data_IF_251680737048
#
_entry.id   IF_251680737048
#
_cell.length_a   1.000
_cell.length_b   1.000
_cell.length_c   1.000
_cell.angle_alpha   90.00
_cell.angle_beta   90.00
_cell.angle_gamma   90.00
#
_symmetry.space_group_name_H-M   'P 1'
#
loop_
_entity.id
_entity.type
_entity.pdbx_description
1 polymer ?
#
# COMPACT_ATOMS: atom_id res chain seq x y z
N UNK A 1 -49.47 22.26 3.42
CA UNK A 1 -48.79 22.15 4.28
C UNK A 1 -48.59 20.98 4.71
N UNK A 2 -49.19 19.83 5.43
CA UNK A 2 -48.90 18.03 6.06
C UNK A 2 -48.09 17.62 5.25
N UNK A 3 -48.37 17.50 3.46
CA UNK A 3 -47.82 16.96 2.68
C UNK A 3 -46.45 16.99 2.19
N UNK A 4 -45.90 17.85 1.99
CA UNK A 4 -44.11 18.74 2.00
C UNK A 4 -43.55 18.13 3.50
N UNK A 5 -44.39 18.40 4.89
CA UNK A 5 -43.65 17.36 5.84
C UNK A 5 -43.46 16.83 5.67
N UNK A 6 -44.85 15.23 5.24
CA UNK A 6 -43.91 13.90 4.96
C UNK A 6 -43.34 13.55 4.54
N UNK A 7 -42.68 14.69 2.98
CA UNK A 7 -42.40 14.09 1.93
C UNK A 7 -40.84 13.88 2.08
N UNK A 8 -40.04 15.62 2.95
CA UNK A 8 -39.45 16.08 3.61
C UNK A 8 -38.84 14.81 4.78
N UNK A 9 -39.91 14.21 5.90
CA UNK A 9 -39.20 13.09 6.72
C UNK A 9 -39.22 11.94 5.32
N UNK A 10 -39.57 11.51 4.82
CA UNK A 10 -39.32 10.33 3.85
C UNK A 10 -37.99 10.56 3.06
N UNK A 11 -37.43 11.61 2.57
CA UNK A 11 -36.35 11.69 2.32
C UNK A 11 -35.83 11.81 3.03
N UNK A 12 -35.78 12.66 4.25
CA UNK A 12 -34.38 12.37 4.92
C UNK A 12 -34.19 10.40 5.37
N UNK A 13 -35.48 10.07 5.78
CA UNK A 13 -35.23 9.06 6.32
C UNK A 13 -34.64 7.72 4.97
N UNK A 14 -34.66 8.00 3.89
CA UNK A 14 -34.13 7.32 2.37
C UNK A 14 -32.73 7.55 2.12
N UNK A 15 -32.22 8.91 2.80
CA UNK A 15 -30.96 9.42 2.71
C UNK A 15 -30.19 8.63 3.66
N UNK A 16 -30.46 8.80 4.83
CA UNK A 16 -30.17 8.04 6.28
C UNK A 16 -30.03 6.23 5.65
N UNK A 17 -30.76 5.70 5.38
CA UNK A 17 -31.16 4.11 5.13
C UNK A 17 -29.71 3.99 3.56
N UNK A 18 -29.98 4.49 2.75
CA UNK A 18 -29.16 4.72 1.65
C UNK A 18 -27.53 5.10 2.37
N UNK A 19 -27.30 6.20 3.01
CA UNK A 19 -25.78 6.52 3.58
C UNK A 19 -25.61 5.35 4.34
N UNK A 20 -26.27 4.72 5.25
CA UNK A 20 -25.67 3.22 6.07
C UNK A 20 -25.43 2.20 5.39
N UNK A 21 -26.70 1.95 4.49
CA UNK A 21 -26.52 1.04 3.52
C UNK A 21 -25.00 0.89 2.74
N UNK A 22 -24.36 2.20 2.00
CA UNK A 22 -23.05 2.24 1.12
C UNK A 22 -22.04 2.56 2.30
N UNK A 23 -22.58 3.32 2.83
CA UNK A 23 -21.01 3.11 3.99
C UNK A 23 -21.05 2.01 4.85
N UNK A 24 -21.64 0.88 5.30
CA UNK A 24 -21.58 -0.03 5.74
C UNK A 24 -21.59 -1.70 5.14
N UNK A 25 -21.12 -1.19 3.08
CA UNK A 25 -21.69 -2.25 2.49
C UNK A 25 -20.81 -3.23 2.62
N UNK A 26 -21.29 -4.87 3.10
CA UNK A 26 -20.20 -5.90 3.31
C UNK A 26 -20.46 -7.10 1.56
N UNK A 27 -21.08 -6.83 0.47
CA UNK A 27 -21.38 -7.84 -0.16
C UNK A 27 -20.18 -8.02 -0.96
N UNK A 28 -19.42 -6.95 -1.09
CA UNK A 28 -17.92 -7.05 -1.94
C UNK A 28 -17.29 -6.99 -0.99
N UNK A 29 -15.89 -7.23 -1.02
CA UNK A 29 -14.43 -7.02 0.28
C UNK A 29 -13.87 -5.81 -0.59
N UNK A 30 -13.86 -4.90 -0.30
CA UNK A 30 -13.61 -3.69 -1.07
C UNK A 30 -12.12 -3.18 -0.33
N UNK A 31 -11.09 -2.83 -0.52
CA UNK A 31 -9.98 -2.71 0.52
C UNK A 31 -10.31 -1.14 0.62
N UNK A 32 -9.70 -1.56 1.88
CA UNK A 32 -10.38 0.07 2.52
C UNK A 32 -10.54 -0.34 4.13
N UNK A 33 -10.46 0.73 5.23
CA UNK A 33 -11.20 0.64 6.37
C UNK A 33 -12.37 1.40 6.38
N UNK A 34 -13.51 0.23 7.04
CA UNK A 34 -14.98 0.92 7.55
C UNK A 34 -14.69 2.26 8.00
N UNK A 35 -15.68 3.11 8.50
CA UNK A 35 -15.52 3.88 9.19
C UNK A 35 -16.29 3.21 10.95
N UNK A 36 -15.73 3.18 11.64
CA UNK A 36 -16.33 2.92 13.27
C UNK A 36 -16.98 2.68 13.27
N UNK A 37 -18.07 3.36 13.32
CA UNK A 37 -19.85 2.91 13.32
C UNK A 37 -20.21 1.83 12.81
N UNK A 38 -19.21 1.47 11.48
CA UNK A 38 -19.68 0.00 10.72
C UNK A 38 -19.03 -1.30 11.16
N UNK A 39 -17.96 -0.91 12.08
CA UNK A 39 -17.46 -2.06 12.68
C UNK A 39 -17.95 -3.35 13.77
N UNK A 40 -19.03 -3.70 12.86
CA UNK A 40 -19.68 -5.29 13.63
C UNK A 40 -18.95 -5.97 14.66
N UNK A 41 -19.17 -5.59 15.69
CA UNK A 41 -18.68 -6.47 17.17
C UNK A 41 -17.36 -6.64 16.95
N UNK A 42 -16.38 -5.88 17.73
CA UNK A 42 -15.77 -6.37 18.40
C UNK A 42 -14.38 -7.49 18.05
N UNK A 43 -13.18 -7.10 17.11
CA UNK A 43 -12.59 -8.56 17.86
C UNK A 43 -12.26 -8.15 19.02
N UNK A 44 -12.02 -9.61 19.43
CA UNK A 44 -11.82 -9.71 21.05
C UNK A 44 -10.16 -9.37 21.45
N UNK A 45 -10.26 -8.01 22.03
CA UNK A 45 -8.62 -7.40 21.85
C UNK A 45 -7.38 -8.65 23.09
N UNK A 46 -8.22 -10.02 23.02
CA UNK A 46 -6.67 -10.89 22.94
C UNK A 46 -5.89 -11.04 21.74
N UNK A 47 -6.20 -10.35 20.83
CA UNK A 47 -5.11 -10.78 19.78
C UNK A 47 -4.34 -9.20 19.66
N UNK A 48 -4.26 -8.44 20.54
CA UNK A 48 -3.27 -7.26 20.36
C UNK A 48 -2.33 -8.22 21.23
N UNK A 49 -1.23 -8.05 20.60
CA UNK A 49 0.74 -8.35 21.27
C UNK A 49 0.61 -7.42 22.30
N UNK A 50 0.99 -7.60 23.47
CA UNK A 50 1.17 -7.28 24.61
C UNK A 50 2.65 -6.41 24.79
N UNK A 51 2.71 -5.25 24.49
CA UNK A 51 4.01 -4.54 24.94
C UNK A 51 4.24 -5.37 26.70
N UNK A 52 5.30 -6.06 26.67
CA UNK A 52 5.95 -6.62 27.56
C UNK A 52 6.92 -5.30 27.57
N UNK A 53 7.32 -4.32 28.23
CA UNK A 53 8.28 -3.80 28.45
C UNK A 53 9.63 -4.36 29.41
N UNK A 54 10.97 -4.37 29.26
CA UNK A 54 11.78 -4.02 30.22
C UNK A 54 12.61 -5.40 31.06
N UNK A 55 13.29 -5.68 30.69
CA UNK A 55 14.62 -6.40 31.87
C UNK A 55 14.52 -7.67 31.15
N UNK A 56 15.86 -8.14 30.46
CA UNK A 56 17.09 -7.98 31.29
C UNK A 56 18.17 -8.25 30.53
N UNK A 57 19.46 -7.54 30.26
CA UNK A 57 20.98 -7.37 29.99
C UNK A 57 21.05 -8.89 29.94
N UNK A 58 21.26 -10.02 28.73
CA UNK A 58 22.22 -10.72 28.63
C UNK A 58 22.96 -10.31 27.23
N UNK A 59 24.29 -10.20 27.62
CA UNK A 59 25.15 -9.79 26.99
C UNK A 59 25.74 -11.15 26.08
N UNK A 60 24.88 -11.53 25.16
CA UNK A 60 25.35 -12.79 24.13
C UNK A 60 26.11 -11.50 22.66
N UNK A 61 27.16 -12.26 22.75
CA UNK A 61 27.41 -11.84 21.19
C UNK A 61 27.01 -11.76 20.11
N UNK A 62 26.91 -10.97 19.11
CA UNK A 62 25.50 -11.05 17.69
C UNK A 62 26.09 -12.33 17.48
N UNK A 63 25.07 -13.56 17.43
CA UNK A 63 25.17 -14.42 17.06
C UNK A 63 24.41 -13.61 15.50
N UNK A 64 24.99 -14.12 14.63
CA UNK A 64 25.13 -13.63 13.07
C UNK A 64 23.81 -14.54 12.42
N UNK A 65 22.25 -13.32 12.90
CA UNK A 65 21.38 -14.06 12.48
C UNK A 65 21.60 -14.72 11.08
N UNK A 66 20.93 -15.59 10.90
CA UNK A 66 21.06 -16.16 9.66
C UNK A 66 19.54 -15.75 8.52
N UNK A 67 20.04 -15.09 8.13
CA UNK A 67 18.77 -14.35 7.43
C UNK A 67 17.54 -15.34 6.86
N UNK A 68 16.66 -14.69 7.62
CA UNK A 68 14.96 -15.78 7.53
C UNK A 68 14.98 -16.18 5.92
N UNK A 69 15.40 -17.25 5.26
CA UNK A 69 15.35 -17.89 4.68
C UNK A 69 13.78 -17.38 3.83
N UNK A 70 13.67 -16.75 2.72
CA UNK A 70 12.28 -16.11 2.30
C UNK A 70 12.26 -17.38 1.21
N UNK A 71 11.89 -18.07 1.17
CA UNK A 71 10.98 -18.70 0.97
C UNK A 71 10.26 -17.85 -0.56
N UNK A 72 10.93 -18.04 -1.53
CA UNK A 72 9.93 -17.12 -3.16
C UNK A 72 9.10 -17.94 -3.07
N UNK A 73 8.05 -17.39 -3.79
CA UNK A 73 6.65 -17.72 -3.79
C UNK A 73 6.85 -18.61 -5.38
N UNK A 74 6.50 -19.47 -5.31
CA UNK A 74 6.69 -20.14 -6.73
C UNK A 74 4.89 -19.50 -7.56
N UNK A 75 5.21 -18.85 -9.06
CA UNK A 75 3.96 -18.88 -9.22
C UNK A 75 3.47 -19.88 -10.15
N UNK A 76 1.97 -19.69 -9.60
CA UNK A 76 0.69 -20.87 -9.95
C UNK A 76 0.20 -20.46 -11.41
N UNK A 77 1.06 -19.89 -12.13
CA UNK A 77 0.45 -19.51 -13.54
C UNK A 77 -0.88 -18.75 -14.19
N UNK A 78 -1.24 -18.40 -12.69
CA UNK A 78 -2.93 -18.09 -12.63
C UNK A 78 -3.06 -16.52 -12.44
N UNK A 79 -2.20 -16.15 -11.06
CA UNK A 79 -1.93 -14.60 -10.77
C UNK A 79 -1.76 -13.83 -11.68
N UNK A 80 -1.77 -12.77 -11.73
CA UNK A 80 -1.52 -11.51 -12.09
C UNK A 80 0.10 -11.44 -11.55
N UNK A 81 1.03 -11.24 -12.93
CA UNK A 81 2.39 -10.15 -12.63
C UNK A 81 2.49 -9.18 -12.85
N UNK A 82 3.34 -8.24 -11.48
CA UNK A 82 3.85 -7.03 -11.66
C UNK A 82 5.14 -7.03 -12.49
N UNK A 83 5.65 -6.40 -13.20
CA UNK A 83 6.87 -6.56 -13.21
C UNK A 83 7.22 -4.88 -13.47
N UNK A 84 8.26 -4.26 -12.71
CA UNK A 84 8.64 -2.74 -12.79
C UNK A 84 10.17 -2.77 -13.48
N UNK A 85 10.10 -1.95 -14.69
CA UNK A 85 11.28 -1.95 -15.48
C UNK A 85 12.10 -0.64 -15.03
N UNK A 86 12.90 -0.21 -14.57
CA UNK A 86 14.15 0.89 -14.27
C UNK A 86 14.90 1.09 -15.53
N UNK A 87 15.22 2.42 -15.80
CA UNK A 87 16.00 2.95 -16.98
C UNK A 87 16.33 3.79 -15.64
N UNK A 88 17.85 3.49 -15.69
CA UNK A 88 19.14 4.19 -15.34
C UNK A 88 19.60 5.03 -16.04
N UNK A 89 19.99 6.52 -15.77
CA UNK A 89 20.58 7.35 -16.22
C UNK A 89 21.89 6.81 -16.53
N UNK A 90 22.93 6.61 -16.01
CA UNK A 90 23.86 6.36 -15.89
C UNK A 90 25.17 7.17 -15.84
N UNK A 91 26.15 7.18 -15.25
CA UNK A 91 26.98 8.63 -15.22
C UNK A 91 28.05 8.09 -13.84
N UNK A 92 29.32 8.90 -14.44
CA UNK A 92 30.35 9.06 -13.46
C UNK A 92 29.88 9.14 -12.21
N UNK A 93 30.39 8.43 -11.17
CA UNK A 93 30.14 8.72 -9.87
C UNK A 93 30.64 10.03 -9.27
N UNK A 94 31.51 10.76 -9.96
CA UNK A 94 32.76 11.66 -9.97
C UNK A 94 31.42 13.25 -9.76
N UNK A 95 30.02 13.16 -11.22
CA UNK A 95 29.59 14.24 -11.05
C UNK A 95 28.65 14.55 -9.59
N UNK A 96 28.31 15.78 -9.31
CA UNK A 96 27.33 16.08 -7.92
C UNK A 96 25.92 15.82 -8.18
N UNK A 97 25.70 15.24 -9.87
CA UNK A 97 24.37 15.07 -10.18
C UNK A 97 24.57 13.50 -9.39
N UNK A 98 22.71 12.82 -9.05
CA UNK A 98 22.56 11.75 -8.95
C UNK A 98 22.79 11.14 -10.44
N UNK A 99 24.45 9.99 -9.94
CA UNK A 99 24.39 9.41 -11.22
C UNK A 99 23.82 7.68 -11.47
N UNK A 100 23.05 7.08 -10.19
CA UNK A 100 22.37 5.82 -10.52
C UNK A 100 20.56 6.34 -9.79
N UNK A 101 20.16 7.77 -10.32
CA UNK A 101 18.94 8.24 -10.99
C UNK A 101 18.20 7.83 -11.77
N UNK A 102 17.01 7.21 -11.81
CA UNK A 102 16.17 6.49 -12.65
C UNK A 102 15.23 7.73 -13.76
N UNK A 103 15.74 7.47 -14.72
CA UNK A 103 15.10 8.57 -15.97
C UNK A 103 13.91 7.61 -16.48
N UNK A 104 13.77 6.52 -16.34
CA UNK A 104 12.37 5.96 -16.93
C UNK A 104 12.25 4.77 -15.43
N UNK A 105 10.65 4.82 -15.36
CA UNK A 105 9.96 3.81 -14.29
C UNK A 105 8.43 3.20 -15.05
N UNK A 106 8.86 2.31 -15.22
CA UNK A 106 7.57 1.62 -15.91
C UNK A 106 6.90 0.34 -15.22
N UNK A 107 5.60 0.30 -14.91
CA UNK A 107 5.10 -0.55 -14.71
C UNK A 107 4.34 -1.25 -15.35
N UNK A 108 4.67 -2.55 -15.76
CA UNK A 108 4.03 -3.84 -16.89
C UNK A 108 3.23 -4.56 -15.72
N UNK A 109 1.80 -4.77 -16.05
CA UNK A 109 0.77 -5.71 -15.43
C UNK A 109 0.66 -6.61 -16.33
N UNK A 110 0.65 -7.83 -16.52
CA UNK A 110 -0.23 -8.76 -16.89
C UNK A 110 -0.85 -9.63 -16.48
N UNK A 111 -1.92 -10.35 -16.72
CA UNK A 111 -3.12 -11.14 -16.72
C UNK A 111 -3.21 -12.20 -17.46
N UNK A 112 -3.05 -13.30 -16.79
CA UNK A 112 -2.62 -14.54 -17.59
C UNK A 112 -4.26 -15.04 -18.21
N UNK A 113 -4.65 -15.10 -16.50
CA UNK A 113 -6.41 -15.48 -16.85
C UNK A 113 -7.37 -14.56 -17.67
N UNK A 114 -7.59 -13.44 -17.39
CA UNK A 114 -7.98 -12.11 -18.48
C UNK A 114 -7.61 -12.17 -19.99
N UNK A 115 -5.97 -12.47 -20.05
CA UNK A 115 -5.21 -12.63 -21.10
C UNK A 115 -5.31 -10.85 -21.45
N UNK A 116 -4.53 -9.98 -20.49
CA UNK A 116 -4.83 -8.46 -20.18
C UNK A 116 -3.36 -8.06 -20.13
N UNK A 117 -2.97 -7.46 -20.41
CA UNK A 117 -1.77 -6.50 -20.89
C UNK A 117 -1.91 -5.02 -20.17
N UNK A 118 -1.54 -4.21 -19.15
CA UNK A 118 -1.28 -3.06 -19.08
C UNK A 118 0.19 -2.73 -18.72
N UNK A 119 0.48 -1.26 -19.51
CA UNK A 119 1.46 -0.98 -18.69
C UNK A 119 1.64 0.90 -18.74
N UNK A 120 1.76 1.38 -17.70
CA UNK A 120 2.04 2.64 -16.85
C UNK A 120 2.99 2.89 -16.54
N UNK A 121 3.43 4.11 -16.92
CA UNK A 121 4.87 5.03 -17.60
C UNK A 121 4.53 5.70 -16.02
N UNK A 122 5.67 5.87 -15.30
CA UNK A 122 5.82 6.65 -14.29
C UNK A 122 6.48 7.96 -14.07
N UNK A 123 6.65 9.14 -13.87
CA UNK A 123 7.39 10.23 -14.15
C UNK A 123 8.68 10.28 -12.99
N UNK A 124 9.42 10.75 -13.71
CA UNK A 124 10.75 10.87 -12.46
C UNK A 124 10.62 11.83 -12.27
N UNK A 125 10.06 12.64 -11.91
CA UNK A 125 9.87 13.57 -10.97
C UNK A 125 8.75 14.41 -9.85
N UNK A 126 8.14 12.86 -9.68
CA UNK A 126 6.85 12.98 -9.11
C UNK A 126 7.07 13.12 -7.54
N UNK A 127 6.97 14.10 -6.79
CA UNK A 127 7.17 14.37 -5.03
C UNK A 127 6.15 13.45 -4.28
N UNK A 128 6.99 12.35 -3.85
CA UNK A 128 6.69 11.29 -3.11
C UNK A 128 7.16 11.37 -1.60
N UNK A 129 6.58 10.57 -1.20
CA UNK A 129 7.31 9.79 0.54
C UNK A 129 8.39 8.67 0.31
N UNK A 130 9.12 8.78 0.05
CA UNK A 130 10.19 7.40 0.30
C UNK A 130 10.53 7.16 1.83
N UNK A 131 9.66 5.43 2.24
CA UNK A 131 9.87 5.29 3.62
C UNK A 131 11.41 5.12 4.03
N UNK A 132 11.59 5.61 5.19
CA UNK A 132 12.82 6.06 5.79
C UNK A 132 13.93 7.31 5.53
N UNK A 133 13.28 7.95 4.24
CA UNK A 133 14.36 9.06 3.83
C UNK A 133 13.30 10.31 3.68
N UNK A 134 12.17 10.21 3.93
CA UNK A 134 10.85 11.69 3.30
C UNK A 134 10.38 11.72 1.83
N UNK A 135 10.10 12.72 2.15
CA UNK A 135 9.58 13.24 0.61
C UNK A 135 11.26 13.85 -0.14
N UNK A 136 10.47 13.04 -1.30
CA UNK A 136 11.75 13.82 -2.14
C UNK A 136 11.15 12.91 -3.55
N UNK A 137 11.63 13.02 -4.96
CA UNK A 137 12.01 12.92 -6.46
C UNK A 137 12.10 11.45 -6.38
N UNK A 138 10.72 10.66 -7.29
CA UNK A 138 10.58 9.47 -6.95
C UNK A 138 11.76 8.57 -7.68
N UNK A 139 12.60 9.73 -8.56
CA UNK A 139 13.87 9.52 -9.07
C UNK A 139 15.41 8.78 -8.71
N UNK A 140 15.58 9.53 -7.10
CA UNK A 140 16.54 9.65 -6.17
C UNK A 140 15.98 8.27 -5.13
N UNK A 141 15.15 7.26 -5.27
CA UNK A 141 14.78 6.18 -4.85
C UNK A 141 15.77 5.27 -4.79
N UNK A 142 16.27 4.98 -6.18
CA UNK A 142 17.21 3.78 -6.28
C UNK A 142 18.32 4.16 -5.69
N UNK A 143 18.74 5.42 -6.13
CA UNK A 143 20.84 5.84 -4.98
C UNK A 143 20.35 5.94 -3.70
N UNK A 144 19.24 6.31 -3.01
CA UNK A 144 18.67 6.10 -2.10
C UNK A 144 19.11 4.96 -0.83
N UNK A 145 18.17 3.93 -2.00
CA UNK A 145 18.28 2.90 -1.30
C UNK A 145 19.57 1.83 -1.28
N UNK A 146 20.22 2.12 -2.41
CA UNK A 146 21.85 1.88 -2.49
C UNK A 146 22.65 2.03 -1.68
N UNK A 147 22.42 3.15 -0.79
CA UNK A 147 23.65 3.98 -0.28
C UNK A 147 23.58 3.17 1.28
#
# INVERSE_FOLDING_TARGET
>A
MAYWAFALIAAIGVFFFVRRLTACWQLTALPGIPPSYCAAKSIPASDLPAFEGAGTSSNELPSEGTAPEIEIPTWDGGSRINIVFFGLRGGEISREDCPACTDTIILLTVDPVTKTAGMLSIPRDMWVNIPGYGYNRINTAWTIGEA
#
